data_IF_389394652860
#
_entry.id   IF_389394652860
#
_cell.length_a   1.000
_cell.length_b   1.000
_cell.length_c   1.000
_cell.angle_alpha   90.00
_cell.angle_beta   90.00
_cell.angle_gamma   90.00
#
_symmetry.space_group_name_H-M   'P 1'
#
loop_
_entity.id
_entity.type
_entity.pdbx_description
1 polymer ?
#
# COMPACT_ATOMS: atom_id res chain seq x y z
N UNK A 1 15.44 7.97 -11.42
CA UNK A 1 15.03 7.42 -10.21
C UNK A 1 13.88 8.39 -9.31
N UNK A 2 14.24 9.59 -8.78
CA UNK A 2 13.06 10.98 -7.95
C UNK A 2 12.13 10.66 -8.53
N UNK A 3 12.18 11.35 -10.02
CA UNK A 3 10.37 11.53 -10.31
C UNK A 3 9.74 9.97 -10.34
N UNK A 4 9.71 9.13 -10.27
CA UNK A 4 8.90 8.08 -10.07
C UNK A 4 8.58 7.80 -8.43
N UNK A 5 10.06 7.64 -7.35
CA UNK A 5 10.31 7.85 -6.48
C UNK A 5 8.88 8.56 -5.66
N UNK A 6 8.42 10.01 -5.80
CA UNK A 6 8.54 11.00 -5.35
C UNK A 6 6.63 10.65 -5.26
N UNK A 7 5.81 10.32 -6.43
CA UNK A 7 4.44 9.95 -6.74
C UNK A 7 3.91 8.65 -5.13
N UNK A 8 4.96 7.78 -5.68
CA UNK A 8 4.88 6.87 -4.86
C UNK A 8 4.71 6.52 -3.20
N UNK A 9 5.81 7.56 -2.83
CA UNK A 9 5.93 8.07 -1.64
C UNK A 9 4.43 8.97 -1.28
N UNK A 10 4.42 9.67 -1.60
CA UNK A 10 3.24 10.34 -1.53
C UNK A 10 1.78 9.76 -1.79
N UNK A 11 1.75 8.96 -2.72
CA UNK A 11 0.34 8.08 -2.18
C UNK A 11 0.72 6.93 -1.50
N UNK A 12 1.68 6.25 -0.82
CA UNK A 12 1.81 5.76 0.53
C UNK A 12 1.42 6.67 1.37
N UNK A 13 1.68 7.78 1.47
CA UNK A 13 0.88 8.93 2.70
C UNK A 13 -0.71 8.83 3.00
N UNK A 14 -0.86 9.39 1.61
CA UNK A 14 -2.66 9.88 1.18
C UNK A 14 -3.19 8.83 1.48
N UNK A 15 -2.53 7.68 1.26
CA UNK A 15 -3.52 6.04 1.31
C UNK A 15 -3.44 5.89 3.08
N UNK A 16 -2.38 5.74 3.76
CA UNK A 16 -2.10 5.71 5.20
C UNK A 16 -3.22 6.83 5.77
N UNK A 17 -3.13 7.96 5.57
CA UNK A 17 -3.80 9.25 5.73
C UNK A 17 -5.29 8.53 6.03
N UNK A 18 -5.96 8.14 4.81
CA UNK A 18 -7.40 7.83 4.48
C UNK A 18 -7.46 6.89 5.14
N UNK A 19 -6.59 5.85 5.48
CA UNK A 19 -6.41 4.80 6.35
C UNK A 19 -6.75 4.82 7.63
N UNK A 20 -5.85 5.71 8.45
CA UNK A 20 -5.81 6.15 9.71
C UNK A 20 -7.63 7.02 9.56
N UNK A 21 -7.88 8.16 8.94
CA UNK A 21 -9.50 9.16 8.75
C UNK A 21 -10.53 7.71 8.68
N UNK A 22 -10.22 6.95 7.65
CA UNK A 22 -11.69 5.83 7.71
C UNK A 22 -12.12 5.13 9.40
N UNK A 23 -11.33 5.29 10.61
CA UNK A 23 -11.62 4.96 12.24
C UNK A 23 -12.58 5.75 12.27
N UNK A 24 -12.50 6.97 12.22
CA UNK A 24 -14.19 8.29 12.10
C UNK A 24 -15.21 7.49 11.61
N UNK A 25 -15.12 6.88 10.55
CA UNK A 25 -16.22 6.01 9.69
C UNK A 25 -17.17 4.48 9.88
N UNK A 26 -16.56 4.17 11.23
CA UNK A 26 -16.79 3.03 11.69
C UNK A 26 -18.03 2.65 10.95
N UNK A 27 -18.89 3.25 11.24
CA UNK A 27 -20.51 2.74 11.26
C UNK A 27 -21.39 2.62 9.49
N UNK A 28 -20.22 2.87 8.75
CA UNK A 28 -20.18 2.82 6.93
C UNK A 28 -20.06 1.36 6.78
N UNK A 29 -21.07 0.46 5.92
CA UNK A 29 -20.91 -0.47 5.62
C UNK A 29 -19.54 -1.17 4.72
N UNK A 30 -19.05 -1.74 4.89
CA UNK A 30 -17.49 -1.50 3.87
C UNK A 30 -16.58 -0.84 4.30
N UNK A 31 -16.45 0.25 5.24
CA UNK A 31 -15.36 0.62 5.43
C UNK A 31 -14.20 0.18 6.10
N UNK A 32 -14.67 -1.07 6.96
CA UNK A 32 -12.92 -2.23 7.10
C UNK A 32 -12.71 -2.64 5.92
N UNK A 33 -13.22 -3.42 4.77
CA UNK A 33 -12.67 -3.68 3.96
C UNK A 33 -11.62 -2.96 3.54
N UNK A 34 -12.54 -1.60 3.28
CA UNK A 34 -11.68 -0.48 2.14
C UNK A 34 -10.26 0.50 2.61
N UNK A 35 -10.69 0.15 4.61
CA UNK A 35 -9.40 0.73 5.32
C UNK A 35 -8.43 -0.60 4.66
N UNK A 36 -8.47 -1.62 4.90
CA UNK A 36 -7.76 -2.81 4.72
C UNK A 36 -6.73 -2.82 3.31
N UNK A 37 -7.72 -2.27 2.53
CA UNK A 37 -6.92 -2.07 1.18
C UNK A 37 -6.35 -1.19 0.17
N UNK A 38 -6.74 0.18 1.10
CA UNK A 38 -5.41 1.41 0.99
C UNK A 38 -4.64 1.13 1.86
N UNK A 39 -4.60 0.38 3.02
CA UNK A 39 -3.43 0.15 3.68
C UNK A 39 -2.20 -0.85 2.96
N UNK A 40 -3.04 -2.04 2.46
CA UNK A 40 -2.17 -2.61 2.07
C UNK A 40 -1.60 -2.13 0.24
N UNK A 41 -2.16 -1.15 -0.29
CA UNK A 41 -1.76 -0.29 -1.56
C UNK A 41 -0.71 0.19 -0.57
N UNK A 42 -0.79 1.11 0.20
CA UNK A 42 0.00 1.95 0.41
C UNK A 42 1.60 1.30 1.30
N UNK A 43 1.25 0.35 2.10
CA UNK A 43 2.59 -0.68 1.81
C UNK A 43 3.35 -1.32 0.87
N UNK A 44 2.24 -1.65 -0.53
CA UNK A 44 3.05 -1.84 -1.60
C UNK A 44 3.89 -0.98 -2.14
N UNK A 45 3.22 0.66 -2.33
CA UNK A 45 3.42 1.74 -2.63
C UNK A 45 4.75 2.29 -1.89
N UNK A 46 4.86 1.68 -0.37
CA UNK A 46 6.71 2.09 0.32
C UNK A 46 7.03 1.08 -0.02
N UNK A 47 7.32 0.04 -0.18
CA UNK A 47 8.30 -0.83 -0.99
C UNK A 47 8.05 -0.89 -2.06
N UNK A 48 7.45 -0.60 -3.63
CA UNK A 48 8.55 -0.29 -4.42
C UNK A 48 8.97 1.35 -4.93
N UNK A 49 8.37 1.78 -3.95
CA UNK A 49 9.61 3.33 -3.81
C UNK A 49 11.63 2.60 -3.14
N UNK A 50 11.22 1.73 -1.97
CA UNK A 50 12.42 1.24 -1.33
C UNK A 50 12.94 0.64 -2.64
N UNK A 51 12.59 -0.18 -3.31
CA UNK A 51 12.88 -0.65 -4.28
C UNK A 51 13.79 0.05 -5.38
N UNK A 52 13.17 0.91 -5.45
CA UNK A 52 13.55 1.83 -6.65
C UNK A 52 14.82 2.62 -5.99
N UNK A 53 14.92 3.03 -4.91
CA UNK A 53 16.05 3.86 -3.98
C UNK A 53 17.05 2.58 -3.83
N UNK A 54 16.72 1.51 -3.28
CA UNK A 54 18.23 0.33 -3.08
C UNK A 54 18.90 0.46 -4.19
N UNK A 55 20.61 0.18 -3.80
CA UNK A 55 21.33 0.08 -5.19
C UNK A 55 21.47 -1.78 -5.27
N UNK A 56 21.11 -2.12 -4.18
CA UNK A 56 21.72 -3.81 -4.18
C UNK A 56 20.55 -4.66 -4.30
N UNK A 57 21.07 -5.30 -4.96
CA UNK A 57 20.37 -7.11 -5.75
C UNK A 57 19.54 -7.20 -5.04
N UNK A 58 20.08 -7.44 -3.70
CA UNK A 58 19.38 -8.38 -2.55
C UNK A 58 17.99 -7.45 -1.84
N UNK A 59 18.36 -6.86 -1.58
CA UNK A 59 17.48 -5.54 -1.35
C UNK A 59 16.35 -5.40 -2.09
N UNK A 60 16.90 -5.21 -3.49
CA UNK A 60 15.84 -5.19 -4.77
C UNK A 60 14.39 -6.22 -4.58
N UNK A 61 15.52 -7.42 -4.32
CA UNK A 61 14.50 -8.71 -4.26
C UNK A 61 13.44 -8.69 -3.06
N UNK A 62 14.00 -8.54 -1.54
CA UNK A 62 13.34 -8.21 -0.58
C UNK A 62 12.18 -7.29 -0.52
N UNK A 63 12.55 -6.06 -1.34
CA UNK A 63 11.41 -4.95 -1.67
C UNK A 63 10.43 -5.20 -2.31
N UNK A 64 10.30 -6.25 -3.87
CA UNK A 64 9.64 -6.68 -4.33
C UNK A 64 9.10 -7.49 -3.83
N UNK A 65 9.57 -8.25 -3.25
CA UNK A 65 9.06 -9.76 -2.66
C UNK A 65 7.58 -9.73 -1.21
N UNK A 66 8.05 -8.10 -0.88
CA UNK A 66 7.12 -7.60 0.12
C UNK A 66 6.08 -6.77 -0.59
N UNK A 67 6.41 -6.08 -1.71
CA UNK A 67 5.48 -5.36 -2.63
C UNK A 67 4.58 -6.74 -3.37
N UNK A 68 4.76 -7.53 -3.76
CA UNK A 68 4.26 -8.74 -4.55
C UNK A 68 3.11 -9.02 -3.26
N UNK A 69 4.01 -9.67 -2.19
CA UNK A 69 2.70 -9.44 -1.52
C UNK A 69 1.83 -9.23 -0.43
N UNK A 70 2.22 -7.75 -0.77
CA UNK A 70 1.10 -6.51 -0.35
C UNK A 70 0.20 -7.01 -1.58
N UNK A 71 -0.07 -6.86 -2.49
CA UNK A 71 -0.96 -6.68 -3.89
C UNK A 71 -1.69 -8.23 -3.99
N UNK A 72 -0.76 -9.56 -3.61
CA UNK A 72 -1.55 -10.20 -3.83
C UNK A 72 -2.69 -10.51 -2.70
N UNK A 73 -2.97 -9.86 -1.60
CA UNK A 73 -3.63 -9.32 -1.07
C UNK A 73 -5.05 -8.90 -0.74
N UNK A 74 -4.95 -7.49 -2.04
CA UNK A 74 -5.97 -6.85 -2.27
C UNK A 74 -6.75 -7.76 -2.66
N UNK A 75 -6.96 -8.59 -3.91
CA UNK A 75 -8.17 -9.27 -4.07
C UNK A 75 -9.36 -9.48 -3.08
N UNK A 76 -8.35 -9.98 -1.94
CA UNK A 76 -9.37 -10.79 -1.15
C UNK A 76 -9.86 -9.46 0.00
N UNK A 77 -9.40 -8.24 0.12
CA UNK A 77 -9.89 -7.28 0.76
C UNK A 77 -11.15 -6.48 -0.24
N UNK A 78 -10.68 -6.75 -1.39
CA UNK A 78 -12.01 -6.41 -2.11
C UNK A 78 -13.36 -7.49 -2.29
N UNK A 79 -12.94 -8.85 -2.20
CA UNK A 79 -14.22 -9.77 -2.21
C UNK A 79 -15.09 -9.32 -0.92
N UNK A 80 -13.81 -8.30 0.38
CA UNK A 80 -14.77 -8.35 1.61
C UNK A 80 -16.33 -7.30 1.28
N UNK A 81 -16.28 -5.90 0.13
CA UNK A 81 -16.65 -5.44 -0.12
C UNK A 81 -17.87 -5.81 -0.74
N UNK A 82 -17.70 -6.51 -1.56
CA UNK A 82 -19.18 -6.90 -1.99
C UNK A 82 -19.50 -7.64 -1.55
#
# INVERSE_FOLDING_TARGET
MAPYVIPLLLSAVIMGVLAWYSLSLNSVPGVRSFRVSILITSVWSLSYAVELMVPGQVAKLIASNVAFMAIAALPVAWLSMV
#
